data_IF_240289703957
#
_entry.id   IF_240289703957
#
_cell.length_a   1.000
_cell.length_b   1.000
_cell.length_c   1.000
_cell.angle_alpha   90.00
_cell.angle_beta   90.00
_cell.angle_gamma   90.00
#
_symmetry.space_group_name_H-M   'P 1'
#
loop_
_entity.id
_entity.type
_entity.pdbx_description
1 polymer ?
#
# COMPACT_ATOMS: atom_id res chain seq x y z
N UNK A 1 17.32 -3.44 -6.26
CA UNK A 1 18.39 -4.37 -5.77
C UNK A 1 19.37 -4.56 -7.07
N UNK A 2 18.54 -5.15 -8.09
CA UNK A 2 19.08 -5.15 -9.57
C UNK A 2 19.88 -4.61 -9.81
N UNK A 3 19.63 -2.60 -10.10
CA UNK A 3 20.49 -1.79 -10.62
C UNK A 3 21.81 -1.94 -10.12
N UNK A 4 22.15 -2.35 -8.55
CA UNK A 4 23.00 -2.45 -7.72
C UNK A 4 23.65 -3.50 -8.15
N UNK A 5 23.26 -4.44 -8.23
CA UNK A 5 23.82 -5.99 -8.70
C UNK A 5 24.98 -5.68 -10.03
N UNK A 6 24.04 -5.04 -10.96
CA UNK A 6 24.51 -4.95 -12.56
C UNK A 6 25.95 -4.28 -12.69
N UNK A 7 25.94 -2.80 -11.39
CA UNK A 7 26.95 -1.80 -11.45
C UNK A 7 27.89 -2.99 -11.01
N UNK A 8 27.65 -3.49 -9.85
CA UNK A 8 28.68 -4.64 -9.38
C UNK A 8 29.01 -5.39 -9.99
N UNK A 9 28.78 -5.94 -11.14
CA UNK A 9 29.37 -6.67 -12.53
C UNK A 9 30.28 -5.81 -13.00
N UNK A 10 30.06 -4.72 -13.78
CA UNK A 10 30.61 -4.28 -14.46
C UNK A 10 31.93 -3.35 -13.41
N UNK A 11 31.84 -3.29 -12.04
CA UNK A 11 32.68 -2.34 -11.72
C UNK A 11 33.82 -3.45 -11.47
N UNK A 12 33.78 -4.78 -10.87
CA UNK A 12 34.24 -6.39 -10.86
C UNK A 12 35.14 -6.35 -12.56
N UNK A 13 34.63 -6.03 -13.70
CA UNK A 13 35.12 -6.39 -14.67
C UNK A 13 36.12 -5.51 -15.15
N UNK A 14 35.50 -3.61 -15.03
CA UNK A 14 37.09 -2.91 -15.12
C UNK A 14 37.86 -2.87 -14.22
N UNK A 15 37.79 -3.45 -12.98
CA UNK A 15 38.68 -3.52 -12.28
C UNK A 15 39.88 -4.55 -12.27
N UNK A 16 39.06 -5.66 -12.87
CA UNK A 16 40.26 -6.99 -13.90
C UNK A 16 40.84 -6.99 -14.77
N UNK A 17 40.07 -5.50 -16.24
CA UNK A 17 40.51 -5.32 -17.46
C UNK A 17 42.19 -3.72 -16.70
N UNK A 18 41.34 -3.05 -15.85
CA UNK A 18 42.59 -2.08 -15.35
C UNK A 18 43.61 -2.93 -14.57
N UNK A 19 43.85 -3.27 -14.19
CA UNK A 19 44.95 -4.66 -13.50
C UNK A 19 45.65 -5.27 -14.82
N UNK A 20 44.88 -5.65 -15.56
CA UNK A 20 45.79 -6.68 -16.59
C UNK A 20 46.43 -5.30 -17.74
N UNK A 21 45.88 -4.11 -17.34
CA UNK A 21 47.24 -3.26 -18.00
C UNK A 21 48.24 -2.29 -17.68
N UNK A 22 47.83 -2.97 -15.92
CA UNK A 22 48.85 -2.94 -15.20
C UNK A 22 48.33 -1.29 -14.65
N UNK A 23 47.67 -0.93 -14.05
CA UNK A 23 46.97 0.77 -14.12
C UNK A 23 46.23 0.39 -12.45
N UNK A 24 46.14 1.54 -12.06
CA UNK A 24 45.30 1.58 -10.63
C UNK A 24 43.62 1.68 -11.05
N UNK A 25 43.22 0.57 -10.51
CA UNK A 25 41.70 0.51 -10.85
C UNK A 25 41.41 1.00 -9.71
N UNK A 26 41.75 1.53 -8.41
CA UNK A 26 40.83 3.05 -7.74
C UNK A 26 40.55 4.05 -8.43
N UNK A 27 42.43 4.44 -9.04
CA UNK A 27 41.43 5.64 -9.52
C UNK A 27 40.87 5.69 -10.72
N UNK A 28 41.53 4.53 -11.75
CA UNK A 28 41.11 4.91 -12.97
C UNK A 28 39.50 4.34 -13.34
N UNK A 29 39.11 3.50 -12.48
CA UNK A 29 38.13 2.77 -12.13
C UNK A 29 37.11 3.78 -11.89
N UNK A 30 37.34 4.71 -11.24
CA UNK A 30 36.00 5.76 -10.62
C UNK A 30 36.38 6.82 -11.16
N UNK A 31 37.08 7.17 -12.13
CA UNK A 31 37.08 8.57 -13.19
C UNK A 31 36.17 8.15 -14.28
N UNK A 32 36.61 6.63 -14.70
CA UNK A 32 35.98 6.26 -16.07
C UNK A 32 34.25 5.96 -16.07
N UNK A 33 33.77 5.07 -14.71
CA UNK A 33 32.54 5.69 -14.33
C UNK A 33 31.93 7.13 -14.43
N UNK A 34 33.08 7.64 -13.50
CA UNK A 34 32.44 9.05 -13.53
C UNK A 34 32.19 9.77 -14.96
N UNK A 35 33.20 9.42 -16.12
CA UNK A 35 32.97 9.92 -17.64
C UNK A 35 31.41 8.73 -18.39
N UNK A 36 31.15 7.45 -17.62
CA UNK A 36 30.52 7.01 -18.27
C UNK A 36 29.31 6.98 -17.81
N UNK A 37 29.08 7.63 -16.87
CA UNK A 37 27.96 8.26 -15.63
C UNK A 37 27.33 9.66 -16.26
N UNK A 38 28.08 10.36 -16.72
CA UNK A 38 28.00 11.52 -17.24
C UNK A 38 27.25 11.97 -18.23
N UNK A 39 26.46 12.96 -18.21
CA UNK A 39 25.24 13.24 -19.02
C UNK A 39 25.97 13.80 -21.10
N UNK A 40 27.55 13.71 -20.67
CA UNK A 40 27.58 14.07 -22.02
C UNK A 40 27.76 13.31 -23.51
N UNK A 41 27.81 13.69 -24.24
CA UNK A 41 27.86 13.11 -25.97
C UNK A 41 28.40 11.68 -25.76
N UNK A 42 27.93 11.02 -26.23
CA UNK A 42 29.00 9.83 -26.72
C UNK A 42 30.37 9.91 -27.42
N UNK A 43 30.04 10.60 -28.54
CA UNK A 43 31.54 11.35 -28.76
C UNK A 43 32.51 11.66 -27.84
N UNK A 44 31.56 13.34 -27.09
CA UNK A 44 32.51 13.64 -25.85
C UNK A 44 33.02 12.50 -24.64
N UNK A 45 32.40 11.40 -24.85
CA UNK A 45 32.62 10.16 -23.90
C UNK A 45 34.06 10.08 -24.20
N UNK A 46 33.96 9.60 -25.92
CA UNK A 46 34.88 8.63 -26.97
C UNK A 46 35.74 9.21 -26.27
N UNK A 47 35.87 10.79 -26.51
CA UNK A 47 37.34 11.61 -26.69
C UNK A 47 38.07 11.49 -25.21
N UNK A 48 37.06 11.85 -24.26
CA UNK A 48 37.81 11.60 -22.64
C UNK A 48 38.47 10.41 -22.07
N UNK A 49 37.55 9.07 -22.85
CA UNK A 49 37.98 8.01 -22.68
C UNK A 49 39.50 7.84 -23.29
N UNK A 50 39.60 8.44 -24.27
CA UNK A 50 40.43 7.71 -24.83
C UNK A 50 41.98 8.65 -24.63
N UNK A 51 41.00 10.00 -23.94
CA UNK A 51 42.64 10.76 -23.80
C UNK A 51 43.14 10.22 -22.16
N UNK A 52 42.47 9.44 -21.30
CA UNK A 52 43.19 8.52 -20.40
C UNK A 52 43.71 7.53 -20.78
N UNK A 53 43.33 7.05 -21.73
CA UNK A 53 43.42 5.80 -21.78
C UNK A 53 44.71 5.71 -23.04
N UNK A 54 44.72 6.62 -23.61
CA UNK A 54 46.53 7.43 -24.66
C UNK A 54 47.63 6.89 -22.96
N UNK A 55 47.46 7.52 -22.20
CA UNK A 55 48.23 7.31 -21.23
C UNK A 55 48.81 6.16 -20.43
N UNK A 56 47.70 5.25 -20.57
CA UNK A 56 47.56 3.95 -20.03
C UNK A 56 47.90 2.80 -21.06
N UNK A 57 47.81 3.03 -22.17
CA UNK A 57 47.85 2.12 -23.03
C UNK A 57 49.59 1.79 -24.09
N UNK A 58 50.15 2.68 -23.09
CA UNK A 58 51.71 2.19 -23.82
C UNK A 58 52.08 1.49 -23.49
N UNK A 59 51.20 0.23 -23.07
CA UNK A 59 52.19 -1.05 -21.87
C UNK A 59 52.46 -2.25 -22.62
N UNK A 60 50.86 -2.48 -23.50
CA UNK A 60 49.97 -3.70 -23.72
C UNK A 60 49.25 -3.03 -25.51
N UNK A 61 49.49 -4.16 -26.02
CA UNK A 61 49.52 -4.70 -27.66
C UNK A 61 48.46 -4.09 -28.65
N UNK A 62 47.40 -3.65 -27.39
CA UNK A 62 45.59 -3.40 -28.12
C UNK A 62 46.44 -1.55 -27.99
N UNK A 63 45.14 -1.29 -29.17
CA UNK A 63 45.00 0.32 -29.29
C UNK A 63 43.90 0.80 -28.29
N UNK A 64 44.43 2.11 -27.79
CA UNK A 64 43.36 2.93 -26.75
C UNK A 64 41.89 2.76 -27.58
N UNK A 65 41.49 3.14 -28.21
CA UNK A 65 40.21 2.86 -29.13
C UNK A 65 39.99 1.37 -28.87
N UNK A 66 40.48 0.11 -29.13
CA UNK A 66 39.94 -1.31 -28.96
C UNK A 66 39.32 -0.98 -27.49
N UNK A 67 40.32 -0.64 -26.25
CA UNK A 67 40.24 -0.78 -25.04
C UNK A 67 38.72 0.27 -24.47
N UNK A 68 39.07 1.45 -25.39
CA UNK A 68 37.74 2.26 -25.09
C UNK A 68 36.52 1.67 -25.67
N UNK A 69 36.62 1.16 -26.62
CA UNK A 69 34.98 0.26 -27.58
C UNK A 69 34.91 -0.86 -26.58
N UNK A 70 35.56 -1.15 -26.14
CA UNK A 70 35.51 -2.62 -25.14
C UNK A 70 34.70 -1.84 -23.87
N UNK A 71 35.05 -1.19 -23.24
CA UNK A 71 34.52 -0.83 -21.59
C UNK A 71 33.22 -0.01 -22.47
N UNK A 72 32.40 0.56 -23.45
CA UNK A 72 31.56 1.18 -23.83
C UNK A 72 30.92 -0.37 -24.23
N UNK A 73 31.25 -1.21 -24.57
CA UNK A 73 30.51 -2.39 -25.13
C UNK A 73 29.80 -3.14 -23.89
N UNK A 74 30.78 -3.08 -22.86
CA UNK A 74 30.94 -3.51 -21.56
C UNK A 74 29.38 -2.84 -20.38
N UNK A 75 30.08 -1.89 -20.58
CA UNK A 75 28.59 -0.69 -19.94
C UNK A 75 27.45 -0.69 -20.81
N UNK A 76 27.22 -0.99 -22.02
CA UNK A 76 26.39 -0.80 -22.81
C UNK A 76 25.42 -2.03 -22.25
N UNK A 77 26.38 -3.21 -22.61
CA UNK A 77 25.44 -4.96 -22.35
C UNK A 77 25.13 -5.33 -20.40
N UNK A 78 26.08 -4.38 -19.34
CA UNK A 78 25.48 -3.92 -18.09
C UNK A 78 24.11 -3.06 -18.13
N UNK A 79 23.95 -2.37 -19.12
CA UNK A 79 22.98 -1.26 -18.95
C UNK A 79 21.40 -2.02 -19.65
N UNK A 80 22.02 -2.81 -20.47
CA UNK A 80 20.97 -3.82 -21.33
C UNK A 80 20.48 -4.65 -20.40
N UNK A 81 21.26 -5.47 -19.69
CA UNK A 81 21.02 -6.51 -18.68
C UNK A 81 19.95 -6.16 -17.59
N UNK A 82 20.39 -4.93 -17.26
CA UNK A 82 19.73 -3.71 -15.84
C UNK A 82 18.69 -3.36 -16.54
N UNK A 83 18.31 -3.54 -17.92
CA UNK A 83 16.52 -2.75 -18.72
C UNK A 83 15.74 -3.89 -18.66
N UNK A 84 16.38 -5.11 -18.66
CA UNK A 84 15.61 -6.29 -19.40
C UNK A 84 15.19 -6.97 -18.01
N UNK A 85 15.95 -7.23 -16.89
CA UNK A 85 15.29 -7.46 -15.27
C UNK A 85 14.26 -6.26 -14.65
N UNK A 86 14.56 -4.84 -14.68
CA UNK A 86 13.97 -4.19 -14.89
C UNK A 86 12.24 -4.47 -15.30
N UNK A 87 12.14 -4.54 -16.78
CA UNK A 87 10.93 -5.02 -17.39
C UNK A 87 10.15 -6.45 -16.97
N UNK A 88 11.33 -7.31 -16.71
CA UNK A 88 10.72 -8.96 -15.63
C UNK A 88 10.06 -7.97 -14.44
N UNK A 89 10.95 -7.62 -13.61
CA UNK A 89 9.91 -7.16 -12.32
C UNK A 89 8.87 -6.43 -12.46
N UNK A 90 8.66 -5.44 -13.50
CA UNK A 90 7.39 -4.80 -14.22
C UNK A 90 6.66 -5.67 -14.56
N UNK A 91 6.52 -6.38 -15.29
CA UNK A 91 5.50 -7.28 -15.97
C UNK A 91 5.02 -8.02 -14.96
N UNK A 92 6.21 -8.73 -13.60
CA UNK A 92 5.45 -9.16 -12.53
C UNK A 92 5.03 -8.58 -11.35
N UNK A 93 4.95 -7.15 -11.24
CA UNK A 93 4.33 -6.46 -10.56
C UNK A 93 2.38 -6.30 -11.66
N UNK A 94 2.92 -5.53 -12.48
CA UNK A 94 1.60 -5.66 -13.12
C UNK A 94 0.64 -6.58 -13.12
N UNK A 95 1.38 -8.07 -13.01
CA UNK A 95 0.47 -8.92 -13.44
C UNK A 95 0.15 -9.68 -11.55
N UNK A 96 0.86 -8.70 -10.61
CA UNK A 96 0.09 -9.04 -9.56
C UNK A 96 -1.03 -8.32 -9.26
N UNK A 97 -0.92 -6.70 -9.58
CA UNK A 97 -1.74 -5.46 -9.54
C UNK A 97 -3.18 -6.18 -9.99
N UNK A 98 -2.96 -6.52 -11.35
CA UNK A 98 -4.13 -7.32 -12.25
C UNK A 98 -4.91 -8.52 -11.37
N UNK A 99 -4.29 -9.49 -10.89
CA UNK A 99 -4.86 -10.31 -9.88
C UNK A 99 -5.24 -9.82 -8.65
N UNK A 100 -5.00 -8.72 -7.97
CA UNK A 100 -5.45 -7.71 -7.25
C UNK A 100 -6.89 -7.45 -7.70
N UNK A 101 -6.84 -6.31 -8.41
CA UNK A 101 -8.09 -6.08 -9.41
C UNK A 101 -9.27 -6.70 -9.36
N UNK A 102 -8.71 -8.37 -9.60
CA UNK A 102 -9.69 -9.40 -10.31
C UNK A 102 -10.31 -9.78 -8.87
N UNK A 103 -9.84 -10.20 -7.73
CA UNK A 103 -10.20 -10.39 -6.43
C UNK A 103 -10.97 -9.15 -5.74
N UNK A 104 -10.91 -7.61 -6.42
CA UNK A 104 -11.46 -6.67 -5.80
C UNK A 104 -13.28 -6.47 -6.05
N UNK A 105 -12.79 -6.88 -7.54
CA UNK A 105 -13.97 -6.75 -8.41
C UNK A 105 -14.38 -8.23 -7.68
N UNK A 106 -14.31 -9.26 -7.69
CA UNK A 106 -15.36 -10.22 -6.58
C UNK A 106 -16.21 -9.94 -5.93
N UNK A 107 -15.48 -8.80 -4.98
CA UNK A 107 -16.19 -8.10 -3.43
C UNK A 107 -17.08 -7.29 -3.68
N UNK A 108 -17.40 -6.87 -5.43
CA UNK A 108 -18.32 -5.83 -5.29
C UNK A 108 -19.91 -6.49 -5.30
N UNK A 109 -20.06 -5.70 -3.52
CA UNK A 109 -21.53 -5.82 -3.47
C UNK A 109 -22.80 -5.92 -4.20
N UNK A 110 -23.49 -6.76 -4.27
CA UNK A 110 -24.47 -6.95 -5.14
C UNK A 110 -25.65 -5.62 -5.28
N UNK A 111 -26.11 -5.18 -6.49
CA UNK A 111 -26.55 -3.94 -5.90
C UNK A 111 -27.70 -4.11 -5.64
N UNK A 112 -28.04 -3.41 -4.59
CA UNK A 112 -29.24 -3.15 -3.43
C UNK A 112 -30.11 -2.95 -4.44
N UNK A 113 -31.35 -3.57 -4.81
CA UNK A 113 -32.83 -3.77 -5.25
C UNK A 113 -32.94 -2.42 -4.64
N UNK A 114 -33.46 -1.50 -5.07
CA UNK A 114 -33.92 0.21 -4.28
C UNK A 114 -35.42 -0.24 -4.31
N UNK A 115 -35.77 -0.65 -3.15
CA UNK A 115 -37.27 -1.13 -3.16
C UNK A 115 -38.01 0.16 -3.31
N UNK A 116 -39.28 0.00 -4.00
CA UNK A 116 -40.26 0.86 -4.69
C UNK A 116 -40.32 2.10 -3.13
N UNK A 117 -40.33 2.11 -1.95
CA UNK A 117 -40.20 3.03 -0.96
C UNK A 117 -39.34 3.87 -0.96
N UNK A 118 -37.84 3.29 -1.02
CA UNK A 118 -36.40 4.34 -1.45
C UNK A 118 -36.86 4.82 -2.88
N UNK A 119 -37.29 4.42 -3.77
CA UNK A 119 -37.03 5.27 -5.07
C UNK A 119 -38.74 6.45 -4.83
N UNK A 120 -39.54 6.18 -4.11
CA UNK A 120 -40.44 7.40 -3.65
C UNK A 120 -39.76 8.25 -2.90
N UNK A 121 -39.27 7.92 -1.92
CA UNK A 121 -38.18 8.84 -1.05
C UNK A 121 -37.28 9.29 -1.75
N UNK A 122 -36.46 8.77 -2.86
CA UNK A 122 -35.86 9.61 -3.77
C UNK A 122 -36.18 10.73 -4.39
N UNK A 123 -37.40 10.51 -4.84
CA UNK A 123 -38.72 11.14 -6.15
C UNK A 123 -38.86 12.65 -5.02
N UNK A 124 -39.54 12.30 -3.88
CA UNK A 124 -40.36 13.08 -3.09
C UNK A 124 -39.01 14.54 -2.73
N UNK A 125 -37.24 13.72 -2.07
CA UNK A 125 -36.30 14.79 -2.11
C UNK A 125 -36.57 15.75 -3.56
N UNK A 126 -36.26 14.96 -4.44
CA UNK A 126 -36.10 15.44 -6.11
C UNK A 126 -36.83 16.49 -6.39
N UNK A 127 -38.66 16.31 -5.93
CA UNK A 127 -39.41 17.29 -6.02
C UNK A 127 -38.88 18.67 -5.02
N UNK A 128 -38.87 18.36 -3.66
CA UNK A 128 -38.31 19.49 -2.76
C UNK A 128 -37.67 20.13 -3.67
N UNK A 129 -36.13 19.96 -4.23
CA UNK A 129 -35.54 20.38 -4.65
C UNK A 129 -36.00 20.54 -5.72
N UNK A 130 -36.71 20.75 -6.97
CA UNK A 130 -37.12 20.90 -8.24
C UNK A 130 -37.94 22.39 -8.17
N UNK A 131 -38.92 22.13 -6.81
CA UNK A 131 -39.59 23.24 -6.34
C UNK A 131 -38.96 24.60 -6.14
N UNK A 132 -37.93 24.37 -6.32
CA UNK A 132 -36.75 25.75 -5.81
C UNK A 132 -36.51 26.26 -6.95
N UNK A 133 -36.18 25.29 -8.10
CA UNK A 133 -35.70 25.85 -9.10
C UNK A 133 -36.64 26.66 -10.55
N UNK A 134 -37.85 26.77 -10.23
CA UNK A 134 -38.81 27.00 -11.40
C UNK A 134 -39.43 28.39 -11.14
N UNK A 135 -39.68 29.41 -10.22
CA UNK A 135 -40.22 30.51 -9.86
C UNK A 135 -39.95 31.65 -10.49
N UNK A 136 -39.77 31.65 -11.62
CA UNK A 136 -40.19 33.43 -12.25
C UNK A 136 -41.56 32.85 -13.03
N UNK A 137 -42.14 33.19 -12.01
CA UNK A 137 -43.86 34.09 -12.31
C UNK A 137 -44.12 35.15 -11.67
N UNK A 138 -44.22 36.30 -11.95
CA UNK A 138 -44.13 37.65 -11.14
C UNK A 138 -45.79 37.58 -11.19
N UNK A 139 -46.18 38.50 -10.05
CA UNK A 139 -46.83 39.99 -9.70
C UNK A 139 -46.87 40.12 -8.15
N UNK A 140 -47.64 41.19 -8.01
CA UNK A 140 -47.21 42.61 -6.90
C UNK A 140 -47.91 42.11 -5.92
N UNK A 141 -47.80 43.19 -4.97
CA UNK A 141 -47.81 43.28 -3.45
C UNK A 141 -48.23 42.92 -2.44
N UNK A 142 -47.74 43.56 -1.57
CA UNK A 142 -48.27 43.80 0.22
C UNK A 142 -47.05 43.28 1.51
N UNK A 143 -46.75 44.01 2.13
CA UNK A 143 -46.47 44.20 3.53
C UNK A 143 -46.07 42.72 4.45
N UNK A 144 -44.33 42.77 5.02
CA UNK A 144 -44.54 41.93 6.17
C UNK A 144 -43.94 40.65 6.25
N UNK A 145 -42.59 40.31 6.81
CA UNK A 145 -42.09 39.69 7.42
C UNK A 145 -41.32 39.11 6.92
N UNK A 146 -39.89 39.33 7.22
CA UNK A 146 -38.22 38.82 7.22
C UNK A 146 -38.73 37.22 8.45
N UNK A 147 -39.39 36.33 7.84
CA UNK A 147 -39.15 34.98 8.28
C UNK A 147 -38.13 34.20 7.66
N UNK A 148 -36.87 33.89 7.88
CA UNK A 148 -36.15 33.12 7.63
C UNK A 148 -36.34 31.91 6.82
N UNK A 149 -36.55 32.25 5.20
CA UNK A 149 -36.52 30.76 4.91
C UNK A 149 -35.11 30.36 3.97
N UNK A 150 -33.87 30.71 5.10
CA UNK A 150 -33.02 29.99 4.82
C UNK A 150 -32.47 28.63 5.48
N UNK A 151 -33.33 28.24 6.34
CA UNK A 151 -32.86 27.09 7.72
C UNK A 151 -33.38 26.00 7.50
N UNK A 152 -34.47 26.11 6.06
CA UNK A 152 -35.02 24.83 5.92
C UNK A 152 -34.05 23.88 4.82
N UNK A 153 -33.44 24.48 3.76
CA UNK A 153 -32.75 23.80 2.85
C UNK A 153 -31.82 23.17 3.09
N UNK A 154 -30.98 23.83 3.99
CA UNK A 154 -29.08 23.14 4.50
C UNK A 154 -29.64 22.42 5.56
N UNK A 155 -29.60 21.23 6.03
CA UNK A 155 -29.58 20.32 6.94
C UNK A 155 -28.61 21.14 8.39
N UNK A 156 -29.03 21.28 9.25
CA UNK A 156 -28.10 21.68 10.56
C UNK A 156 -26.73 20.81 10.86
N UNK A 157 -25.69 21.27 10.80
CA UNK A 157 -24.01 20.90 11.40
C UNK A 157 -24.78 19.82 12.51
N UNK A 158 -24.70 18.35 12.17
CA UNK A 158 -24.51 17.37 13.24
C UNK A 158 -22.61 16.80 13.93
N UNK A 159 -21.84 17.89 13.46
CA UNK A 159 -20.67 17.38 13.91
C UNK A 159 -20.79 17.72 15.72
N UNK A 160 -21.08 18.21 15.66
CA UNK A 160 -20.71 18.66 17.18
C UNK A 160 -21.50 17.47 18.03
N UNK A 161 -22.69 16.97 17.86
CA UNK A 161 -23.64 16.18 18.47
C UNK A 161 -23.21 14.80 18.34
N UNK A 162 -22.60 14.31 16.70
CA UNK A 162 -22.21 13.09 16.37
C UNK A 162 -20.18 12.59 17.38
N UNK A 163 -19.66 14.03 17.51
CA UNK A 163 -18.47 13.95 18.72
C UNK A 163 -19.21 13.54 19.53
N UNK A 164 -20.00 14.22 20.28
CA UNK A 164 -21.50 14.16 21.77
C UNK A 164 -21.60 12.01 21.70
N UNK A 165 -22.19 12.27 21.01
CA UNK A 165 -22.39 10.74 20.20
C UNK A 165 -21.03 9.81 20.45
N UNK A 166 -20.40 9.82 19.60
CA UNK A 166 -19.09 8.67 19.84
C UNK A 166 -18.40 8.93 21.15
N UNK A 167 -18.42 10.67 22.14
CA UNK A 167 -17.44 9.94 23.33
C UNK A 167 -18.83 9.31 24.27
N UNK A 168 -19.70 9.38 24.30
CA UNK A 168 -21.14 8.65 25.12
C UNK A 168 -21.04 7.62 24.39
N UNK A 169 -20.89 6.80 23.54
CA UNK A 169 -20.91 5.03 23.31
C UNK A 169 -19.10 5.04 23.37
N UNK A 170 -18.28 5.55 23.37
CA UNK A 170 -17.26 5.17 24.04
C UNK A 170 -16.81 4.84 25.73
N UNK A 171 -17.63 5.63 26.35
CA UNK A 171 -17.88 5.74 27.89
C UNK A 171 -19.25 4.09 28.06
N UNK A 172 -20.13 4.25 27.22
CA UNK A 172 -20.98 3.13 27.30
C UNK A 172 -20.20 1.91 26.95
N UNK A 173 -19.36 1.71 25.93
CA UNK A 173 -18.36 0.32 26.08
C UNK A 173 -17.43 0.00 26.63
N UNK A 174 -16.77 0.68 27.44
CA UNK A 174 -15.63 0.57 28.32
C UNK A 174 -16.61 0.35 29.87
N UNK A 175 -18.06 0.91 30.06
CA UNK A 175 -19.06 0.19 31.02
C UNK A 175 -19.22 -1.25 31.05
N UNK A 176 -19.73 -1.56 29.60
CA UNK A 176 -20.26 -2.75 29.12
C UNK A 176 -18.91 -3.97 29.57
N UNK A 177 -17.97 -3.63 28.62
CA UNK A 177 -16.43 -4.04 28.93
C UNK A 177 -16.00 -4.74 30.59
N UNK A 178 -16.22 -3.80 31.63
CA UNK A 178 -15.73 -4.14 32.34
C UNK A 178 -17.03 -4.44 33.04
N UNK A 179 -18.17 -4.96 32.41
CA UNK A 179 -19.36 -5.52 33.51
C UNK A 179 -19.30 -6.86 32.78
N UNK A 180 -18.94 -7.14 31.61
CA UNK A 180 -19.20 -8.02 30.58
C UNK A 180 -17.68 -8.88 31.57
N UNK A 181 -16.40 -8.03 31.92
CA UNK A 181 -15.26 -9.02 32.51
C UNK A 181 -15.71 -9.75 33.83
N UNK A 182 -16.31 -8.91 34.89
CA UNK A 182 -17.26 -9.24 36.05
C UNK A 182 -18.26 -10.43 35.63
N UNK A 183 -19.13 -10.53 34.62
CA UNK A 183 -19.63 -11.40 34.60
C UNK A 183 -19.12 -13.07 33.81
N UNK A 184 -17.76 -12.43 33.39
CA UNK A 184 -17.12 -13.78 32.86
C UNK A 184 -16.13 -14.06 34.34
N UNK A 185 -16.18 -13.45 34.76
CA UNK A 185 -14.99 -13.76 36.27
C UNK A 185 -16.28 -14.85 36.75
N UNK A 186 -17.35 -14.40 37.18
CA UNK A 186 -18.25 -15.01 37.81
C UNK A 186 -18.99 -16.25 37.06
N UNK A 187 -19.04 -16.20 36.03
CA UNK A 187 -19.06 -17.77 35.55
C UNK A 187 -18.11 -18.70 35.57
N UNK A 188 -17.11 -18.45 35.34
CA UNK A 188 -15.82 -19.43 35.37
C UNK A 188 -15.95 -19.76 37.22
N UNK A 189 -16.03 -19.13 37.59
CA UNK A 189 -16.35 -19.04 38.93
C UNK A 189 -17.29 -20.51 39.73
N UNK A 190 -17.57 -20.00 38.91
CA UNK A 190 -19.63 -21.03 39.11
C UNK A 190 -19.45 -22.19 38.19
N UNK A 191 -18.57 -22.67 37.05
CA UNK A 191 -18.33 -23.53 36.25
C UNK A 191 -17.37 -24.63 37.32
N UNK A 192 -16.74 -23.86 37.47
CA UNK A 192 -15.53 -24.64 38.22
C UNK A 192 -16.05 -25.07 39.45
N UNK A 193 -17.09 -24.13 40.74
CA UNK A 193 -17.93 -25.37 41.77
C UNK A 193 -18.95 -26.15 40.96
N UNK A 194 -19.24 -26.00 40.26
CA UNK A 194 -20.29 -27.04 39.12
C UNK A 194 -19.60 -28.03 38.94
N UNK A 195 -18.15 -27.58 38.13
CA UNK A 195 -17.70 -28.99 37.66
C UNK A 195 -16.77 -30.14 38.72
N UNK A 196 -16.69 -29.45 40.37
CA UNK A 196 -16.51 -29.73 41.30
C UNK A 196 -17.74 -30.82 42.18
N UNK A 197 -18.77 -30.20 41.93
CA UNK A 197 -20.01 -30.97 42.40
C UNK A 197 -20.05 -32.44 41.34
N UNK A 198 -20.28 -32.14 40.39
CA UNK A 198 -20.22 -33.15 38.89
C UNK A 198 -19.39 -34.57 39.56
N UNK A 199 -18.11 -33.90 39.62
CA UNK A 199 -17.05 -35.05 40.19
C UNK A 199 -17.71 -35.84 41.17
N UNK A 200 -17.93 -34.77 42.27
CA UNK A 200 -18.20 -35.65 43.76
C UNK A 200 -19.62 -36.25 43.77
N UNK A 201 -20.41 -36.11 42.50
CA UNK A 201 -21.16 -37.05 42.53
C UNK A 201 -21.03 -38.14 41.47
N UNK A 202 -20.38 -37.99 40.79
CA UNK A 202 -19.55 -39.45 40.00
C UNK A 202 -19.08 -39.94 40.21
N UNK A 203 -18.13 -39.84 41.43
CA UNK A 203 -17.61 -40.34 42.44
C UNK A 203 -18.62 -41.28 43.61
N UNK A 204 -19.85 -40.28 44.20
CA UNK A 204 -20.37 -41.59 44.85
C UNK A 204 -21.50 -42.23 44.40
N UNK A 205 -21.55 -41.90 42.79
CA UNK A 205 -22.50 -42.81 41.71
C UNK A 205 -21.79 -43.85 41.70
N UNK A 206 -20.28 -43.58 41.12
CA UNK A 206 -19.54 -45.30 41.37
C UNK A 206 -19.49 -46.05 42.41
N UNK A 207 -19.33 -45.70 43.81
CA UNK A 207 -19.05 -46.38 44.78
C UNK A 207 -20.32 -46.84 45.42
N UNK A 208 -21.59 -46.29 44.80
CA UNK A 208 -23.22 -46.64 45.16
C UNK A 208 -23.28 -48.18 45.00
N UNK A 209 -22.85 -47.87 43.13
CA UNK A 209 -23.29 -49.06 42.17
C UNK A 209 -21.84 -50.58 42.74
N UNK A 210 -21.13 -50.25 43.50
CA UNK A 210 -20.07 -51.08 43.75
C UNK A 210 -20.90 -52.03 45.24
N UNK A 211 -21.42 -51.33 45.72
CA UNK A 211 -21.92 -52.12 46.79
C UNK A 211 -23.80 -52.82 46.44
N UNK A 212 -24.46 -52.33 45.35
CA UNK A 212 -25.39 -53.21 45.02
C UNK A 212 -24.86 -53.81 43.76
N UNK A 213 -23.89 -54.46 43.60
CA UNK A 213 -23.49 -55.32 42.61
C UNK A 213 -22.89 -56.72 43.71
N UNK A 214 -22.36 -56.13 44.96
CA UNK A 214 -21.94 -57.50 46.22
C UNK A 214 -23.17 -57.99 46.83
#
# INVERSE_FOLDING_TARGET
MAASTVQLDFDKWLSVKLKALNTDESIFGDYIKGILEGEESQDEKIDALEGILVEISSTDGMTQNEICQEILKHWELCRAAAREEKTDETVAVDIQIARIMERQALCVVPQKKTTEEERKLKQTILSQYAQVSDGEEGDDDDEGGYDSGEDRVLTRNTNAEDVMKLEKIKKESLRQESQKKKDKDKEDREKQKQLQLDRKEKEKKRTQKGEKKR
#
